data_IF_495236285521
#
_entry.id   IF_495236285521
#
_cell.length_a   1.000
_cell.length_b   1.000
_cell.length_c   1.000
_cell.angle_alpha   90.00
_cell.angle_beta   90.00
_cell.angle_gamma   90.00
#
_symmetry.space_group_name_H-M   'P 1'
#
loop_
_entity.id
_entity.type
_entity.pdbx_description
1 polymer ?
#
# COMPACT_ATOMS: atom_id res chain seq x y z
N UNK A 1 12.81 -12.79 -13.33
CA UNK A 1 11.71 -12.81 -12.58
C UNK A 1 10.81 -11.84 -12.73
N UNK A 2 10.83 -10.81 -11.55
CA UNK A 2 10.45 -9.72 -12.05
C UNK A 2 11.17 -8.67 -12.81
N UNK A 3 12.53 -8.96 -13.52
CA UNK A 3 12.75 -8.10 -14.60
C UNK A 3 12.45 -9.02 -15.76
N UNK A 4 11.84 -10.03 -15.85
CA UNK A 4 11.35 -10.72 -17.06
C UNK A 4 9.70 -10.73 -17.28
N UNK A 5 8.96 -10.06 -15.98
CA UNK A 5 7.30 -10.51 -16.07
C UNK A 5 7.60 -8.82 -15.22
N UNK A 6 7.91 -7.68 -15.48
CA UNK A 6 8.12 -6.17 -15.58
C UNK A 6 6.58 -5.66 -14.72
N UNK A 7 5.63 -6.32 -15.27
CA UNK A 7 4.71 -5.86 -15.04
C UNK A 7 3.64 -6.75 -14.35
N UNK A 8 3.62 -7.78 -13.54
CA UNK A 8 3.39 -9.04 -12.92
C UNK A 8 2.91 -8.70 -11.46
N UNK A 9 1.94 -9.83 -11.01
CA UNK A 9 1.37 -9.83 -9.83
C UNK A 9 2.48 -10.41 -8.94
N UNK A 10 2.62 -9.35 -8.26
CA UNK A 10 4.09 -9.88 -7.25
C UNK A 10 3.97 -10.71 -6.58
N UNK A 11 2.64 -11.19 -5.97
CA UNK A 11 2.68 -12.21 -5.23
C UNK A 11 2.31 -13.10 -5.57
N UNK A 12 1.74 -13.08 -7.27
CA UNK A 12 1.85 -14.54 -7.95
C UNK A 12 3.22 -15.04 -8.59
N UNK A 13 4.21 -13.97 -8.31
CA UNK A 13 5.75 -13.96 -8.71
C UNK A 13 6.19 -14.75 -7.40
N UNK A 14 5.81 -14.67 -6.17
CA UNK A 14 6.63 -14.53 -4.99
C UNK A 14 5.93 -16.27 -4.54
N UNK A 15 5.03 -16.67 -4.93
CA UNK A 15 4.61 -18.10 -4.93
C UNK A 15 5.22 -18.82 -6.13
N UNK A 16 5.80 -18.75 -7.15
CA UNK A 16 5.79 -19.02 -8.47
C UNK A 16 7.39 -19.80 -8.04
N UNK A 17 8.20 -18.46 -7.39
CA UNK A 17 9.35 -18.94 -6.95
C UNK A 17 9.74 -19.03 -5.55
N UNK A 18 8.21 -19.29 -5.10
CA UNK A 18 8.83 -19.99 -3.33
C UNK A 18 9.44 -18.81 -2.38
N UNK A 19 9.48 -17.60 -2.49
CA UNK A 19 9.61 -16.71 -1.43
C UNK A 19 8.68 -15.53 -1.33
N UNK A 20 8.65 -15.07 0.17
CA UNK A 20 7.86 -13.98 0.25
C UNK A 20 7.32 -13.12 -0.64
N UNK A 21 6.17 -12.58 -0.45
CA UNK A 21 5.78 -10.90 -1.43
C UNK A 21 6.83 -10.09 -1.22
N UNK A 22 6.97 -9.74 -0.30
CA UNK A 22 8.50 -8.55 0.42
C UNK A 22 10.06 -8.59 -0.53
N UNK A 23 10.30 -9.83 -0.57
CA UNK A 23 11.38 -10.15 -1.13
C UNK A 23 11.22 -10.18 -2.79
N UNK A 24 10.61 -10.51 -3.49
CA UNK A 24 10.11 -10.09 -4.98
C UNK A 24 9.60 -8.40 -4.99
N UNK A 25 9.10 -7.85 -4.10
CA UNK A 25 9.21 -6.38 -4.28
C UNK A 25 10.68 -5.78 -3.81
N UNK A 26 11.23 -6.09 -2.93
CA UNK A 26 13.08 -6.05 -2.95
C UNK A 26 14.02 -5.79 -4.02
N UNK A 27 13.62 -6.88 -4.22
CA UNK A 27 13.84 -7.19 -5.53
C UNK A 27 13.50 -6.22 -7.14
N UNK A 28 12.76 -6.05 -6.85
CA UNK A 28 12.39 -4.77 -7.86
C UNK A 28 13.44 -3.63 -7.62
N UNK A 29 13.90 -2.71 -9.07
CA UNK A 29 14.22 -1.80 -9.46
C UNK A 29 13.93 -0.67 -8.01
N UNK A 30 15.18 0.21 -7.16
CA UNK A 30 15.13 0.68 -6.39
C UNK A 30 14.04 2.28 -6.64
N UNK A 31 14.21 2.44 -8.39
CA UNK A 31 13.30 3.79 -8.90
C UNK A 31 11.83 3.15 -8.58
N UNK A 32 11.60 1.90 -8.49
CA UNK A 32 10.04 1.69 -8.40
C UNK A 32 9.53 1.67 -7.08
N UNK A 33 10.36 1.78 -6.03
CA UNK A 33 10.29 1.45 -4.58
C UNK A 33 10.99 2.25 -3.79
N UNK A 34 9.95 2.55 -2.34
CA UNK A 34 10.87 3.46 -1.43
C UNK A 34 10.49 3.23 -0.02
N UNK A 35 11.43 3.07 0.56
CA UNK A 35 10.03 2.51 2.26
C UNK A 35 10.21 3.52 3.13
N UNK A 36 9.31 3.22 3.83
CA UNK A 36 9.09 4.33 4.78
C UNK A 36 9.10 3.53 6.25
N UNK A 37 9.53 3.12 7.21
CA UNK A 37 10.04 2.78 8.23
C UNK A 37 8.54 2.49 9.00
N UNK A 38 8.20 1.08 9.56
CA UNK A 38 6.80 0.55 9.73
C UNK A 38 6.50 1.52 11.37
N UNK A 39 7.35 2.28 11.75
CA UNK A 39 7.36 3.16 13.03
C UNK A 39 6.38 4.38 12.45
N UNK A 40 6.04 4.50 11.26
CA UNK A 40 5.21 5.25 11.20
C UNK A 40 4.10 5.08 10.60
N UNK A 41 3.95 4.09 10.68
CA UNK A 41 2.65 3.37 10.19
C UNK A 41 1.12 4.42 10.43
N UNK A 42 0.97 4.95 12.11
CA UNK A 42 -0.20 5.77 12.05
C UNK A 42 -0.01 6.80 11.62
N UNK A 43 0.98 7.82 11.31
CA UNK A 43 1.41 9.23 10.83
C UNK A 43 0.91 9.11 9.34
N UNK A 44 1.45 7.41 8.61
CA UNK A 44 1.06 7.58 7.18
C UNK A 44 -0.16 7.04 7.11
N UNK A 45 -1.17 6.55 7.93
CA UNK A 45 -2.44 6.53 7.98
C UNK A 45 -3.39 7.66 8.13
N UNK A 46 -2.83 8.44 9.13
CA UNK A 46 -3.23 9.60 9.09
C UNK A 46 -3.56 10.98 7.46
N UNK A 47 -2.41 10.76 7.59
CA UNK A 47 -1.79 11.30 6.04
C UNK A 47 -3.14 10.99 4.79
N UNK A 48 -2.63 9.42 4.35
CA UNK A 48 -3.52 8.78 3.96
C UNK A 48 -5.31 8.79 4.01
N UNK A 49 -5.58 9.40 5.28
CA UNK A 49 -7.04 9.83 5.57
C UNK A 49 -7.27 10.92 4.97
N UNK A 50 -6.78 12.21 4.42
CA UNK A 50 -6.44 13.29 3.79
C UNK A 50 -6.44 13.04 2.53
N UNK A 51 -6.66 11.78 1.50
CA UNK A 51 -6.35 11.72 0.09
C UNK A 51 -7.44 12.05 -0.24
N UNK A 52 -9.01 11.66 0.58
CA UNK A 52 -10.05 11.34 -0.32
C UNK A 52 -10.18 10.02 -0.19
N UNK A 53 -11.29 9.61 -1.49
CA UNK A 53 -11.67 8.11 -1.80
C UNK A 53 -10.24 7.91 -2.07
N UNK A 54 -9.96 6.57 -1.62
CA UNK A 54 -8.54 5.75 -2.01
C UNK A 54 -8.83 4.36 -2.58
N UNK A 55 -8.48 3.56 -3.14
CA UNK A 55 -8.53 1.68 -3.36
C UNK A 55 -7.76 1.22 -2.64
N UNK A 56 -8.26 0.15 -1.65
CA UNK A 56 -8.09 -0.02 -0.59
C UNK A 56 -8.33 -1.47 -0.93
N UNK A 57 -6.50 -2.40 -0.65
CA UNK A 57 -6.77 -3.61 -1.50
C UNK A 57 -6.47 -5.08 0.02
N UNK A 58 -6.88 -6.10 -0.37
CA UNK A 58 -6.32 -7.15 0.33
C UNK A 58 -6.67 -8.01 -0.02
N UNK A 59 -4.80 -8.76 -0.39
CA UNK A 59 -4.83 -9.78 -1.37
C UNK A 59 -4.05 -10.84 -0.50
N UNK A 60 -5.35 -11.92 -0.87
CA UNK A 60 -4.80 -13.42 -0.05
C UNK A 60 -4.68 -14.38 -1.27
N UNK A 61 -4.35 -15.55 -1.08
CA UNK A 61 -4.19 -16.83 -1.95
C UNK A 61 -5.33 -16.91 -2.65
N UNK A 62 -6.45 -16.69 -1.87
CA UNK A 62 -7.77 -17.43 -2.34
C UNK A 62 -8.55 -16.35 -3.10
N UNK A 63 -8.44 -14.91 -2.83
CA UNK A 63 -9.35 -13.70 -3.23
C UNK A 63 -8.38 -12.50 -3.26
N UNK A 64 -8.98 -11.62 -4.07
CA UNK A 64 -8.55 -10.48 -4.20
C UNK A 64 -10.00 -9.27 -3.69
N UNK A 65 -9.93 -8.82 -2.77
CA UNK A 65 -11.15 -7.91 -1.81
C UNK A 65 -10.52 -6.11 -2.08
N UNK A 66 -11.56 -5.76 -3.19
CA UNK A 66 -11.42 -4.41 -3.47
C UNK A 66 -12.02 -3.54 -2.87
N UNK A 67 -11.80 -2.24 -2.05
CA UNK A 67 -12.85 -1.43 -1.64
C UNK A 67 -12.00 0.00 -1.73
N UNK A 68 -13.32 0.39 -2.33
CA UNK A 68 -13.37 1.98 -2.76
C UNK A 68 -13.71 2.93 -1.37
N UNK A 69 -12.73 3.46 -0.57
CA UNK A 69 -13.76 4.47 0.67
C UNK A 69 -12.96 5.50 1.01
N UNK A 70 -13.09 6.48 1.61
CA UNK A 70 -12.54 7.40 2.55
C UNK A 70 -11.86 6.45 3.66
N UNK A 71 -10.31 6.65 3.84
CA UNK A 71 -9.76 5.78 5.09
C UNK A 71 -10.60 6.78 6.44
N UNK A 72 -10.96 6.26 7.32
CA UNK A 72 -11.03 6.87 8.67
C UNK A 72 -9.85 6.75 9.32
N UNK A 73 -10.03 7.64 10.22
CA UNK A 73 -9.14 8.41 11.02
C UNK A 73 -9.18 7.23 12.37
N UNK A 74 -8.41 6.48 12.54
CA UNK A 74 -8.15 5.41 13.73
C UNK A 74 -6.89 5.71 14.77
N UNK A 75 -7.18 4.63 15.43
CA UNK A 75 -6.78 4.69 16.67
C UNK A 75 -6.17 3.69 17.65
N UNK A 76 -5.25 3.60 18.26
CA UNK A 76 -4.62 2.66 18.68
C UNK A 76 -5.42 2.24 19.91
N UNK A 77 -5.95 0.92 20.01
CA UNK A 77 -6.47 -0.07 21.72
C UNK A 77 -6.67 -1.25 21.56
N UNK A 78 -6.65 -1.99 22.76
CA UNK A 78 -6.36 -3.43 22.44
C UNK A 78 -5.73 -4.56 22.15
N UNK A 79 -4.32 -3.59 21.96
CA UNK A 79 -3.16 -3.91 20.80
C UNK A 79 -3.88 -4.24 19.29
N UNK A 80 -4.92 -3.29 19.12
CA UNK A 80 -5.21 -3.24 17.57
C UNK A 80 -5.05 -1.25 17.10
N UNK A 81 -4.93 -1.23 15.55
CA UNK A 81 -5.28 -0.18 15.18
C UNK A 81 -6.86 -0.02 14.70
N UNK A 82 -7.71 0.72 15.06
CA UNK A 82 -9.05 0.41 15.21
C UNK A 82 -9.54 1.62 14.33
N UNK A 83 -9.89 0.93 13.28
CA UNK A 83 -10.47 2.28 12.22
C UNK A 83 -12.25 1.71 12.43
N UNK A 84 -12.63 2.84 12.45
CA UNK A 84 -14.43 3.35 12.44
C UNK A 84 -14.85 4.60 12.14
N UNK A 85 -15.80 4.63 11.56
CA UNK A 85 -16.77 5.72 10.75
C UNK A 85 -17.24 5.48 9.66
N UNK A 86 -17.41 6.88 9.34
CA UNK A 86 -18.83 6.80 7.55
C UNK A 86 -17.92 5.97 6.84
N UNK A 87 -17.48 5.34 6.57
CA UNK A 87 -16.61 4.47 5.63
C UNK A 87 -17.08 3.52 5.41
N UNK A 88 -17.14 2.50 4.10
CA UNK A 88 -17.35 0.66 3.48
C UNK A 88 -15.76 0.03 4.01
N UNK A 89 -14.75 1.03 4.59
CA UNK A 89 -13.45 1.11 4.77
C UNK A 89 -13.68 0.90 6.81
N UNK A 90 -13.90 -0.31 7.28
CA UNK A 90 -13.48 -0.40 8.90
C UNK A 90 -12.97 -1.99 9.34
N UNK A 91 -12.85 -1.23 10.34
CA UNK A 91 -12.16 -3.03 11.31
C UNK A 91 -11.18 -2.48 11.91
N UNK A 92 -10.10 -3.71 12.38
CA UNK A 92 -8.96 -3.41 12.87
C UNK A 92 -7.85 -4.24 12.47
N UNK A 93 -6.90 -3.02 12.89
CA UNK A 93 -5.31 -3.46 12.00
C UNK A 93 -4.72 -4.31 13.20
N UNK A 94 -4.13 -4.74 12.90
CA UNK A 94 -2.83 -5.35 14.19
C UNK A 94 -1.10 -5.11 13.87
N UNK A 95 -1.77 -3.64 13.78
CA UNK A 95 -0.91 -2.60 13.09
C UNK A 95 0.93 -2.94 13.93
N UNK A 96 0.72 -3.61 14.80
CA UNK A 96 2.11 -4.02 15.41
C UNK A 96 2.85 -5.15 14.66
N UNK A 97 2.24 -5.76 14.31
CA UNK A 97 2.50 -6.81 12.52
C UNK A 97 3.32 -6.65 11.63
N UNK A 98 3.22 -5.23 11.89
CA UNK A 98 3.71 -4.24 10.75
C UNK A 98 5.40 -4.22 10.92
N UNK A 99 6.20 -4.77 10.02
CA UNK A 99 7.66 -4.70 9.90
C UNK A 99 7.86 -3.72 8.36
N UNK A 100 7.34 -3.90 7.71
CA UNK A 100 7.70 -2.98 6.43
C UNK A 100 6.64 -2.26 5.79
N UNK A 101 6.75 -1.34 5.32
CA UNK A 101 5.92 -0.40 4.21
C UNK A 101 7.12 0.18 3.28
N UNK A 102 6.14 0.07 2.29
CA UNK A 102 6.73 0.61 0.62
C UNK A 102 5.74 1.39 -0.05
N UNK A 103 6.58 2.47 -0.46
CA UNK A 103 5.47 3.09 -1.66
C UNK A 103 6.46 2.24 -2.69
N UNK A 104 5.10 2.11 -3.89
CA UNK A 104 5.45 1.03 -5.08
C UNK A 104 5.14 2.02 -6.14
N UNK A 105 5.70 2.35 -7.31
CA UNK A 105 5.34 3.30 -8.55
C UNK A 105 6.08 2.20 -9.49
N UNK A 106 5.23 1.78 -10.20
CA UNK A 106 5.43 0.55 -11.03
C UNK A 106 4.62 0.76 -12.23
N UNK A 107 4.50 0.01 -13.90
CA UNK A 107 4.32 -0.11 -14.18
C UNK A 107 3.62 -1.45 -13.85
N UNK A 108 1.70 -1.46 -14.52
CA UNK A 108 0.81 -2.93 -13.98
C UNK A 108 0.03 -3.17 -15.20
N UNK A 109 0.12 -4.02 -15.94
CA UNK A 109 -0.17 -3.94 -17.54
C UNK A 109 -0.63 -3.06 -18.20
N UNK A 110 0.86 -2.39 -18.14
CA UNK A 110 1.28 -1.37 -19.15
C UNK A 110 0.96 0.03 -18.77
N UNK A 111 0.85 0.54 -17.38
CA UNK A 111 -0.39 1.62 -16.99
C UNK A 111 0.70 1.62 -15.81
N UNK A 112 1.19 3.01 -15.35
CA UNK A 112 1.80 2.89 -14.07
C UNK A 112 0.20 3.50 -13.17
N UNK A 113 0.98 2.91 -12.33
CA UNK A 113 0.58 2.34 -10.52
C UNK A 113 1.15 2.78 -9.47
N UNK A 114 0.63 3.51 -8.52
CA UNK A 114 1.05 4.02 -7.69
C UNK A 114 0.61 3.56 -6.26
N UNK A 115 1.20 2.67 -5.23
CA UNK A 115 0.47 2.62 -4.08
C UNK A 115 1.07 2.41 -2.67
N UNK A 116 0.74 2.37 -2.07
CA UNK A 116 1.68 1.80 -0.28
C UNK A 116 1.12 0.55 0.29
N UNK A 117 2.19 0.11 0.23
CA UNK A 117 1.81 -1.75 0.88
C UNK A 117 2.78 -1.76 1.99
N UNK A 118 1.52 -2.56 2.80
CA UNK A 118 1.85 -2.58 4.24
C UNK A 118 2.66 -4.22 4.41
N UNK A 119 3.70 -4.66 4.70
CA UNK A 119 4.04 -5.60 4.90
C UNK A 119 4.15 -6.34 6.49
N UNK A 120 3.69 -7.65 6.67
CA UNK A 120 4.06 -7.87 7.91
C UNK A 120 5.21 -8.50 8.20
N UNK A 121 5.79 -9.71 9.47
CA UNK A 121 6.88 -10.08 9.43
C UNK A 121 7.48 -11.47 8.81
N UNK A 122 6.28 -11.79 8.44
CA UNK A 122 6.52 -13.47 7.09
C UNK A 122 6.82 -12.74 6.05
N UNK A 123 6.72 -10.92 5.41
CA UNK A 123 7.19 -10.53 3.97
C UNK A 123 5.67 -10.97 3.92
N UNK A 124 4.73 -10.96 4.05
CA UNK A 124 3.29 -11.13 3.34
C UNK A 124 2.56 -9.59 3.79
N UNK A 125 1.91 -9.22 2.03
CA UNK A 125 0.99 -7.64 2.38
C UNK A 125 0.06 -8.46 3.18
N UNK A 126 -0.10 -7.32 4.47
CA UNK A 126 -1.33 -7.14 5.26
C UNK A 126 -2.51 -6.34 4.06
N UNK A 127 -2.16 -5.35 3.46
CA UNK A 127 -2.92 -5.12 2.57
C UNK A 127 -2.23 -3.31 1.79
N UNK A 128 -2.95 -2.78 1.07
CA UNK A 128 -2.64 -2.13 -0.11
C UNK A 128 -3.56 -1.20 0.06
N UNK A 129 -2.96 0.52 -0.34
CA UNK A 129 -3.79 1.47 -0.62
C UNK A 129 -3.05 2.07 -1.82
N UNK A 130 -3.81 1.86 -2.62
CA UNK A 130 -3.30 2.85 -4.29
C UNK A 130 -4.22 4.37 -4.88
N UNK A 131 -3.40 4.91 -5.39
CA UNK A 131 -3.93 6.07 -5.75
C UNK A 131 -4.63 5.55 -6.74
N UNK A 132 -5.87 6.54 -6.78
CA UNK A 132 -7.08 6.11 -7.46
C UNK A 132 -6.49 6.24 -8.93
N UNK A 133 -7.39 5.93 -9.93
CA UNK A 133 -7.87 6.49 -10.99
C UNK A 133 -9.44 7.42 -11.36
N UNK A 134 -9.24 8.29 -11.85
CA UNK A 134 -10.49 9.16 -12.49
C UNK A 134 -11.25 8.57 -13.49
N UNK A 135 -12.46 9.06 -14.00
CA UNK A 135 -13.40 8.24 -15.22
C UNK A 135 -12.34 8.21 -16.36
N UNK A 136 -11.82 8.99 -17.12
CA UNK A 136 -10.30 9.18 -17.97
C UNK A 136 -9.49 7.99 -17.53
N UNK A 137 -9.27 7.31 -16.62
CA UNK A 137 -8.27 6.39 -16.62
C UNK A 137 -7.15 6.89 -15.97
N UNK A 138 -6.89 8.15 -16.06
CA UNK A 138 -5.51 9.01 -15.20
C UNK A 138 -5.21 8.63 -13.81
N UNK A 139 -4.22 8.70 -13.16
CA UNK A 139 -4.21 8.49 -11.75
C UNK A 139 -4.53 10.04 -11.13
N UNK A 140 -5.52 10.16 -10.24
CA UNK A 140 -5.82 10.91 -9.61
C UNK A 140 -5.06 11.99 -9.23
N UNK A 141 -4.73 13.50 -9.46
CA UNK A 141 -3.62 14.08 -9.29
C UNK A 141 -3.43 14.81 -8.19
N UNK A 142 -4.39 14.77 -7.61
CA UNK A 142 -4.19 15.58 -5.81
C UNK A 142 -3.51 13.99 -4.94
N UNK A 143 -3.88 13.30 -5.50
CA UNK A 143 -3.53 11.94 -4.88
C UNK A 143 -1.86 11.58 -5.03
N UNK A 144 -1.78 11.78 -6.32
CA UNK A 144 -0.23 11.49 -7.30
C UNK A 144 0.64 12.58 -6.43
N UNK A 145 0.00 13.63 -6.08
CA UNK A 145 0.76 14.72 -5.91
C UNK A 145 1.06 14.85 -4.41
N UNK A 146 0.45 14.00 -3.29
CA UNK A 146 0.97 13.57 -1.88
C UNK A 146 1.61 11.95 -2.36
N UNK A 147 1.32 11.20 -2.86
CA UNK A 147 1.86 9.89 -2.91
C UNK A 147 3.98 10.79 -3.37
N UNK A 148 4.15 11.38 -4.20
CA UNK A 148 5.45 11.71 -4.68
C UNK A 148 6.16 12.73 -3.67
N UNK A 149 5.14 13.31 -2.84
CA UNK A 149 6.07 14.43 -1.55
C UNK A 149 6.04 12.76 -0.57
N UNK A 150 5.43 11.80 -0.46
CA UNK A 150 5.65 10.68 0.33
C UNK A 150 7.23 10.63 0.49
N UNK A 151 7.52 9.89 -1.43
CA UNK A 151 8.82 9.79 -1.91
C UNK A 151 10.07 10.79 -1.45
N UNK A 152 9.71 11.51 -1.14
CA UNK A 152 10.60 12.82 -0.78
C UNK A 152 11.01 13.13 0.72
N UNK A 153 9.99 12.10 1.64
CA UNK A 153 10.59 12.22 3.23
C UNK A 153 9.36 13.07 3.66
N UNK A 154 8.19 13.66 3.32
CA UNK A 154 6.96 14.56 3.83
C UNK A 154 6.55 14.29 5.39
N UNK A 155 7.04 12.73 5.52
CA UNK A 155 6.49 12.40 6.92
C UNK A 155 7.35 12.48 8.03
N UNK A 156 8.42 13.15 7.65
CA UNK A 156 9.37 13.33 8.78
C UNK A 156 9.56 14.48 9.54
N UNK A 157 8.61 15.63 8.61
CA UNK A 157 8.88 17.02 9.13
C UNK A 157 7.44 17.94 10.30
N UNK A 158 7.38 16.89 11.35
CA UNK A 158 6.65 17.40 12.03
C UNK A 158 7.52 17.39 13.24
#
# INVERSE_FOLDING_TARGET
>A
MLAEKPDGVIEAIAREVGVSTLAVLEAAPASQRSAIPAAHFEALWQELSQWGKVLFIVHTPDIVLECTGILPRGSFGHGYYNIHGDSPIGGHIKAGNCRAIHLVDRLFHGRRSCSIQFFNGAGEAMFKVFVRRGPDRELDPEQLARFEALKTGALVRT
#
